data_IF_098077016527
#
_entry.id   IF_098077016527
#
_cell.length_a   1.000
_cell.length_b   1.000
_cell.length_c   1.000
_cell.angle_alpha   90.00
_cell.angle_beta   90.00
_cell.angle_gamma   90.00
#
_symmetry.space_group_name_H-M   'P 1'
#
loop_
_entity.id
_entity.type
_entity.pdbx_description
1 polymer ?
#
# COMPACT_ATOMS: atom_id res chain seq x y z
N UNK A 1 5.52 12.67 -1.84
CA UNK A 1 6.57 11.76 -1.78
C UNK A 1 6.68 11.53 -3.24
N UNK A 2 7.79 10.59 -3.90
CA UNK A 2 7.50 9.75 -5.00
C UNK A 2 6.75 8.65 -4.66
N UNK A 3 5.97 7.68 -5.50
CA UNK A 3 5.17 6.35 -5.16
C UNK A 3 5.23 6.21 -6.68
N UNK A 4 6.13 4.80 -6.58
CA UNK A 4 5.76 3.83 -7.75
C UNK A 4 5.01 2.47 -7.53
N UNK A 5 4.87 1.71 -8.62
CA UNK A 5 4.03 0.70 -8.74
C UNK A 5 4.80 -0.62 -8.97
N UNK A 6 4.80 -1.58 -8.23
CA UNK A 6 5.00 -2.50 -8.91
C UNK A 6 3.79 -3.43 -10.16
N UNK A 7 4.73 -4.62 -10.92
CA UNK A 7 3.75 -4.77 -12.02
C UNK A 7 2.52 -6.01 -11.07
N UNK A 8 3.00 -6.45 -10.15
CA UNK A 8 2.37 -6.77 -8.93
C UNK A 8 1.05 -6.41 -8.49
N UNK A 9 1.25 -5.18 -8.20
CA UNK A 9 0.56 -4.13 -7.60
C UNK A 9 -0.80 -3.96 -8.70
N UNK A 10 -0.37 -3.54 -9.84
CA UNK A 10 -1.46 -3.17 -11.18
C UNK A 10 -2.69 -4.52 -11.16
N UNK A 11 -1.76 -5.37 -11.45
CA UNK A 11 -1.86 -7.14 -11.66
C UNK A 11 -3.30 -7.74 -10.40
N UNK A 12 -2.80 -7.07 -8.71
CA UNK A 12 -3.67 -7.53 -7.55
C UNK A 12 -5.05 -6.19 -8.17
N UNK A 13 -4.63 -4.83 -8.09
CA UNK A 13 -5.60 -3.93 -8.49
C UNK A 13 -6.64 -4.67 -9.38
N UNK A 14 -6.49 -4.77 -10.45
CA UNK A 14 -7.28 -5.41 -11.43
C UNK A 14 -7.84 -6.43 -11.36
N UNK A 15 -7.91 -7.29 -9.75
CA UNK A 15 -8.87 -8.36 -9.41
C UNK A 15 -9.67 -8.08 -8.81
N UNK A 16 -9.92 -6.39 -7.96
CA UNK A 16 -10.19 -5.81 -6.68
C UNK A 16 -11.89 -5.07 -8.26
N UNK A 17 -12.91 -5.81 -7.48
CA UNK A 17 -14.52 -5.19 -8.24
C UNK A 17 -15.44 -4.59 -7.85
N UNK A 18 -14.58 -4.30 -6.43
CA UNK A 18 -15.71 -3.26 -5.57
C UNK A 18 -15.06 -1.79 -5.87
N UNK A 19 -15.90 -1.17 -6.40
CA UNK A 19 -15.08 0.38 -6.91
C UNK A 19 -15.48 1.59 -6.00
N UNK A 20 -15.94 0.87 -4.49
CA UNK A 20 -15.71 1.98 -3.38
C UNK A 20 -14.38 1.45 -2.83
N UNK A 21 -13.96 0.15 -2.74
CA UNK A 21 -12.46 0.05 -2.23
C UNK A 21 -11.30 0.85 -3.36
N UNK A 22 -11.66 0.81 -4.63
CA UNK A 22 -10.62 1.13 -5.86
C UNK A 22 -10.91 2.67 -5.60
N UNK A 23 -11.84 3.61 -4.96
CA UNK A 23 -12.12 4.88 -4.79
C UNK A 23 -11.53 5.26 -3.75
N UNK A 24 -11.32 3.87 -2.75
CA UNK A 24 -10.46 4.16 -1.47
C UNK A 24 -9.34 4.42 -1.45
N UNK A 25 -8.62 3.29 -2.52
CA UNK A 25 -7.14 3.24 -2.79
C UNK A 25 -6.35 4.01 -3.65
N UNK A 26 -7.10 4.53 -4.69
CA UNK A 26 -7.22 5.95 -4.96
C UNK A 26 -6.55 7.30 -3.95
N UNK A 27 -7.44 7.23 -3.21
CA UNK A 27 -7.53 8.33 -2.38
C UNK A 27 -6.21 8.31 -1.17
N UNK A 28 -5.73 6.72 -1.09
CA UNK A 28 -4.62 6.64 0.01
C UNK A 28 -2.96 6.56 -1.14
N UNK A 29 -3.37 6.60 -2.64
CA UNK A 29 -2.48 6.79 -3.39
C UNK A 29 -2.12 8.71 -3.20
N UNK A 30 -3.36 8.94 -3.83
CA UNK A 30 -3.21 10.65 -3.73
C UNK A 30 -2.61 11.25 -2.42
N UNK A 31 -2.86 10.44 -1.28
CA UNK A 31 -2.39 11.60 0.16
C UNK A 31 -0.96 10.80 0.22
N UNK A 32 -0.12 10.06 -0.28
CA UNK A 32 0.80 9.55 -0.09
C UNK A 32 1.81 10.35 -0.99
N UNK A 33 1.20 10.46 -2.31
CA UNK A 33 1.68 11.42 -3.53
C UNK A 33 2.26 12.92 -2.69
N UNK A 34 1.38 13.49 -1.62
CA UNK A 34 1.33 14.56 -1.31
C UNK A 34 1.98 14.78 0.28
N UNK A 35 1.96 13.69 0.98
CA UNK A 35 3.18 13.65 1.82
C UNK A 35 4.23 13.83 1.79
N UNK A 36 5.01 14.42 2.80
CA UNK A 36 6.15 14.61 3.34
C UNK A 36 6.83 13.57 3.98
N UNK A 37 6.04 12.93 4.77
CA UNK A 37 6.63 11.60 5.61
C UNK A 37 5.56 10.68 5.71
N UNK A 38 6.03 9.45 5.40
CA UNK A 38 4.87 8.10 5.82
C UNK A 38 4.45 8.36 7.00
N UNK A 39 5.65 8.84 8.22
CA UNK A 39 4.96 8.90 9.39
C UNK A 39 3.34 9.56 9.85
N UNK A 40 3.08 10.67 8.81
CA UNK A 40 2.21 11.55 9.14
C UNK A 40 0.80 11.21 8.48
N UNK A 41 0.94 9.76 7.98
CA UNK A 41 0.22 8.79 7.73
C UNK A 41 -0.61 8.00 8.41
N UNK A 42 -2.03 8.24 8.76
CA UNK A 42 -2.62 7.46 9.63
C UNK A 42 -2.72 6.01 8.41
N UNK A 43 -3.04 4.84 9.48
CA UNK A 43 -3.78 3.48 9.37
C UNK A 43 -2.35 3.16 8.38
N UNK A 44 -0.90 3.73 8.64
CA UNK A 44 0.08 2.64 7.81
C UNK A 44 1.35 1.80 9.24
N UNK A 45 1.55 0.96 9.12
CA UNK A 45 2.43 0.19 9.88
C UNK A 45 3.34 -0.57 9.31
N UNK A 46 4.17 -0.20 10.09
CA UNK A 46 5.78 -1.29 9.38
C UNK A 46 5.81 -2.69 9.89
N UNK A 47 6.13 -3.53 9.41
CA UNK A 47 5.95 -5.00 9.25
C UNK A 47 7.19 -5.83 10.58
N UNK A 48 6.56 -6.21 11.38
CA UNK A 48 7.95 -7.05 12.09
C UNK A 48 8.60 -7.78 11.37
N UNK A 49 9.74 -7.77 11.91
CA UNK A 49 11.06 -8.60 11.63
C UNK A 49 11.44 -8.32 9.75
N UNK A 50 10.99 -6.98 9.31
CA UNK A 50 11.47 -6.03 7.86
C UNK A 50 11.97 -4.82 8.28
N UNK A 51 12.88 -4.20 7.69
CA UNK A 51 13.77 -3.68 7.87
C UNK A 51 12.51 -2.28 6.97
N UNK A 52 12.18 -2.37 5.73
CA UNK A 52 12.07 -1.56 4.99
C UNK A 52 10.39 -1.73 4.39
N UNK A 53 9.76 -2.69 4.92
CA UNK A 53 8.09 -3.05 4.31
C UNK A 53 7.29 -3.15 5.65
N UNK A 54 6.24 -2.28 4.77
CA UNK A 54 4.79 -1.43 5.83
C UNK A 54 3.63 -1.71 4.60
N UNK A 55 2.67 -1.93 5.27
CA UNK A 55 0.97 -1.60 5.28
C UNK A 55 0.34 -0.64 5.77
N UNK A 56 -0.35 -0.30 4.74
CA UNK A 56 -1.84 0.27 4.74
C UNK A 56 -2.90 -0.36 4.90
N UNK A 57 -3.73 0.10 5.89
CA UNK A 57 -5.24 -0.11 6.07
C UNK A 57 -5.98 0.51 5.24
N UNK A 58 -6.76 -0.24 4.09
CA UNK A 58 -8.07 0.02 3.35
C UNK A 58 -9.33 -0.76 3.74
N UNK A 59 -9.63 -0.27 5.00
CA UNK A 59 -11.18 -0.99 5.03
C UNK A 59 -10.67 -2.77 5.23
N UNK A 60 -11.29 -3.82 4.54
CA UNK A 60 -10.63 -4.80 4.76
C UNK A 60 -9.48 -5.01 3.49
N UNK A 61 -9.34 -4.44 3.12
CA UNK A 61 -7.85 -4.16 1.96
C UNK A 61 -6.83 -3.93 2.66
N UNK A 62 -5.58 -4.31 2.34
CA UNK A 62 -4.36 -3.95 2.89
C UNK A 62 -3.37 -3.86 1.66
N UNK A 63 -2.78 -2.62 1.83
CA UNK A 63 -1.85 -2.03 0.95
C UNK A 63 -0.44 -2.67 1.18
N UNK A 64 0.49 -3.71 0.76
CA UNK A 64 1.53 -3.94 0.83
C UNK A 64 2.67 -2.61 0.21
N UNK A 65 3.62 -2.05 1.05
CA UNK A 65 5.08 -1.44 0.23
C UNK A 65 5.41 -1.43 0.69
N UNK A 66 6.79 -1.19 0.47
CA UNK A 66 8.65 -1.08 0.11
C UNK A 66 8.80 0.69 0.19
N UNK A 67 9.81 1.08 1.53
CA UNK A 67 10.01 2.19 1.65
C UNK A 67 11.50 1.89 1.38
N UNK A 68 11.53 2.54 -0.04
CA UNK A 68 13.19 2.23 -1.06
C UNK A 68 14.28 3.42 -0.21
N UNK A 69 13.13 4.61 -0.21
CA UNK A 69 14.67 5.83 0.42
C UNK A 69 13.69 6.55 0.97
N UNK A 70 13.79 7.67 1.72
CA UNK A 70 13.50 8.46 2.78
C UNK A 70 12.08 9.66 1.86
N UNK A 71 12.37 9.53 0.50
CA UNK A 71 11.18 10.48 -0.10
C UNK A 71 10.83 9.19 -1.04
N UNK A 72 10.73 8.10 -1.49
CA UNK A 72 10.37 7.16 -2.38
C UNK A 72 9.99 6.06 -1.67
N UNK A 73 8.59 5.61 -2.17
CA UNK A 73 8.15 4.06 -1.91
C UNK A 73 7.85 3.45 -3.32
N UNK A 74 7.47 2.13 -2.69
CA UNK A 74 7.06 1.54 -4.32
C UNK A 74 5.67 0.53 -3.21
N UNK A 75 4.36 0.80 -3.92
CA UNK A 75 3.29 -0.21 -3.53
C UNK A 75 3.64 -1.59 -4.25
N UNK A 76 3.43 -2.60 -3.75
CA UNK A 76 3.87 -3.88 -4.32
C UNK A 76 2.36 -4.69 -4.55
N UNK A 77 1.20 -4.88 -3.48
CA UNK A 77 0.45 -5.10 -3.69
C UNK A 77 -1.36 -4.94 -3.01
N UNK A 78 -1.97 -4.90 -3.88
CA UNK A 78 -3.80 -4.51 -2.85
C UNK A 78 -4.30 -5.76 -2.86
N UNK A 79 -4.45 -6.32 -1.54
CA UNK A 79 -5.59 -7.64 -1.41
C UNK A 79 -6.44 -7.36 -0.05
N UNK A 80 -7.18 -8.46 -0.08
CA UNK A 80 -8.15 -8.29 0.76
C UNK A 80 -7.34 -9.02 2.34
N UNK A 81 -7.88 -8.77 3.50
CA UNK A 81 -7.54 -9.20 4.84
C UNK A 81 -6.55 -10.59 4.70
N UNK A 82 -7.30 -11.55 3.90
CA UNK A 82 -7.48 -12.71 4.28
C UNK A 82 -6.56 -13.61 2.95
N UNK A 83 -5.96 -12.60 2.19
CA UNK A 83 -4.97 -13.11 1.61
C UNK A 83 -3.91 -12.72 1.26
N UNK A 84 -3.84 -11.24 1.75
CA UNK A 84 -2.67 -10.74 1.79
C UNK A 84 -1.12 -11.10 2.54
N UNK A 85 -1.56 -12.00 3.66
CA UNK A 85 -0.42 -12.78 4.53
C UNK A 85 0.09 -13.94 3.64
N UNK A 86 -0.57 -14.43 3.43
CA UNK A 86 0.21 -15.60 2.25
C UNK A 86 1.40 -14.81 0.84
N UNK A 87 0.81 -13.54 0.84
CA UNK A 87 1.72 -13.20 -0.48
C UNK A 87 2.51 -11.49 0.19
N UNK A 88 2.46 -11.45 1.30
CA UNK A 88 3.44 -10.32 1.98
C UNK A 88 3.16 -9.91 3.21
N UNK A 89 4.07 -9.64 4.13
CA UNK A 89 5.50 -9.46 3.67
C UNK A 89 6.26 -10.82 3.77
#
# INVERSE_FOLDING_TARGET
MIVDFDKSFAKSLGKIKDQSVLKRIESVILKLESAERIEDLSNIKKLQGHTAYYRIKVGDYRIGFEKTDANRLTLIIALHRKDIYNQFP
#
